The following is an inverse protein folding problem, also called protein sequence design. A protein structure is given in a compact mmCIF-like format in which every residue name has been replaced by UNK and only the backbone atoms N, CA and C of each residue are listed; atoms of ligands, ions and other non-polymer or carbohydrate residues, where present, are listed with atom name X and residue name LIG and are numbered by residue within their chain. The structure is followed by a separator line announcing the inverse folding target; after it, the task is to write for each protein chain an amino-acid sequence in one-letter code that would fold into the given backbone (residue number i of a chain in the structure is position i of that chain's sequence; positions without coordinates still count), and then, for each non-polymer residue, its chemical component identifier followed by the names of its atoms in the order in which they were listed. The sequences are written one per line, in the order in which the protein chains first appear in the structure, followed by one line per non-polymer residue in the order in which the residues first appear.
data_IF_950059614779
#
_entry.id   IF_950059614779
#
_cell.length_a   1.000
_cell.length_b   1.000
_cell.length_c   1.000
_cell.angle_alpha   90.00
_cell.angle_beta   90.00
_cell.angle_gamma   90.00
#
_symmetry.space_group_name_H-M   'P 1'
#
loop_
_entity.id
_entity.type
_entity.pdbx_description
1 polymer ?
#
# COMPACT_ATOMS: atom_id res chain seq x y z
N UNK A 1 51.82 50.74 12.57
CA UNK A 1 52.53 49.67 12.26
C UNK A 1 52.67 48.58 13.46
N UNK A 2 51.54 47.97 13.28
CA UNK A 2 51.23 47.18 14.21
C UNK A 2 50.63 45.64 14.10
N UNK A 3 50.05 45.38 12.99
CA UNK A 3 49.33 44.23 12.83
C UNK A 3 49.97 42.95 11.43
N UNK A 4 51.28 42.98 11.65
CA UNK A 4 51.41 41.98 10.86
C UNK A 4 52.44 40.85 11.74
N UNK A 5 52.37 40.52 12.84
CA UNK A 5 52.82 39.60 13.88
C UNK A 5 51.54 38.50 14.24
N UNK A 6 50.89 39.20 14.34
CA UNK A 6 49.35 38.06 15.32
C UNK A 6 49.13 36.64 13.67
N UNK A 7 49.18 37.49 12.60
CA UNK A 7 49.08 36.01 11.51
C UNK A 7 49.32 34.98 11.95
N UNK A 8 50.77 34.94 11.50
CA UNK A 8 51.77 33.76 11.53
C UNK A 8 51.24 32.63 13.04
N UNK A 9 51.36 33.88 14.07
CA UNK A 9 51.47 33.23 15.31
C UNK A 9 49.92 32.22 15.88
N UNK A 10 49.01 32.37 15.46
CA UNK A 10 47.77 31.99 14.89
C UNK A 10 47.74 31.10 14.26
N UNK A 11 47.95 30.49 12.68
CA UNK A 11 48.64 29.88 12.11
C UNK A 11 49.21 28.95 12.93
N UNK A 12 50.47 29.16 13.18
CA UNK A 12 51.05 27.87 13.94
C UNK A 12 50.32 27.24 15.13
N UNK A 13 50.17 28.10 16.22
CA UNK A 13 49.11 27.61 16.88
C UNK A 13 47.69 26.88 16.60
N UNK A 14 47.09 27.02 15.74
CA UNK A 14 46.31 25.73 15.03
C UNK A 14 46.84 25.02 14.31
N UNK A 15 47.83 24.63 13.93
CA UNK A 15 48.53 23.95 13.00
C UNK A 15 49.36 23.00 14.02
N UNK A 16 49.68 23.35 15.17
CA UNK A 16 50.19 22.38 16.77
C UNK A 16 48.61 22.36 17.18
N UNK A 17 47.73 22.72 17.40
CA UNK A 17 46.58 21.80 17.66
C UNK A 17 45.95 21.10 16.78
N UNK A 18 46.22 21.08 15.81
CA UNK A 18 45.70 19.85 14.57
C UNK A 18 46.99 18.82 14.69
N UNK A 19 47.74 18.88 15.11
CA UNK A 19 48.99 18.05 14.99
C UNK A 19 48.81 17.10 16.75
N UNK A 20 48.31 17.72 17.46
CA UNK A 20 47.90 16.87 18.41
C UNK A 20 46.81 16.52 18.75
N UNK A 21 45.68 17.01 18.12
CA UNK A 21 44.49 16.13 18.02
C UNK A 21 44.76 15.11 17.10
N UNK A 22 45.65 14.80 16.36
CA UNK A 22 45.87 13.97 15.11
C UNK A 22 46.52 13.04 16.19
N UNK A 23 47.11 13.32 16.69
CA UNK A 23 48.54 12.30 17.52
C UNK A 23 47.52 11.62 19.26
N UNK A 24 46.57 12.58 19.41
CA UNK A 24 46.09 11.67 20.46
C UNK A 24 44.39 10.81 19.85
N UNK A 25 44.24 10.82 18.50
CA UNK A 25 43.25 9.80 17.46
C UNK A 25 44.33 8.60 17.73
N UNK A 26 45.71 8.85 16.99
CA UNK A 26 46.51 7.97 16.32
C UNK A 26 46.85 7.13 17.62
N UNK A 27 46.89 7.74 18.60
CA UNK A 27 47.65 6.42 20.04
C UNK A 27 45.87 6.37 20.40
N UNK A 28 44.95 6.57 20.85
CA UNK A 28 43.39 6.24 21.03
C UNK A 28 43.54 4.90 19.93
N UNK A 29 43.16 4.89 18.84
CA UNK A 29 43.38 4.05 17.36
C UNK A 29 44.32 2.83 17.83
N UNK A 30 45.52 3.02 18.43
CA UNK A 30 46.66 2.08 18.83
C UNK A 30 45.99 1.20 20.27
N UNK A 31 45.25 1.83 21.03
CA UNK A 31 44.67 1.09 22.55
C UNK A 31 43.64 0.45 22.38
N UNK A 32 42.76 0.83 21.02
CA UNK A 32 41.67 -0.20 20.89
C UNK A 32 41.71 -1.69 20.48
N UNK A 33 41.71 -2.36 22.04
CA UNK A 33 41.77 -3.78 21.66
C UNK A 33 40.90 -4.10 20.53
N UNK A 34 41.30 -4.92 19.13
CA UNK A 34 40.46 -5.46 18.29
C UNK A 34 39.72 -6.23 19.42
N UNK A 35 38.36 -5.67 19.00
CA UNK A 35 36.86 -5.96 18.90
C UNK A 35 37.15 -7.73 18.18
N UNK A 36 37.46 -8.41 19.16
CA UNK A 36 37.42 -9.91 18.57
C UNK A 36 35.83 -10.39 17.77
N UNK A 37 35.95 -9.72 16.90
CA UNK A 37 34.48 -10.17 16.10
C UNK A 37 34.67 -11.66 16.66
N UNK A 38 34.16 -12.21 17.11
CA UNK A 38 34.15 -13.96 17.35
C UNK A 38 33.13 -14.37 16.31
N UNK A 39 33.90 -14.14 15.06
CA UNK A 39 33.67 -14.80 13.74
C UNK A 39 33.33 -16.33 14.41
N UNK A 40 33.11 -17.09 14.75
CA UNK A 40 32.68 -18.73 14.36
C UNK A 40 31.30 -19.08 15.18
N UNK A 41 29.83 -18.27 15.05
CA UNK A 41 29.03 -19.01 14.97
C UNK A 41 28.78 -19.09 13.79
N UNK A 42 29.12 -20.39 13.11
CA UNK A 42 28.45 -21.02 12.32
C UNK A 42 27.31 -20.66 11.53
N UNK A 43 27.52 -19.76 10.83
CA UNK A 43 25.96 -19.45 9.77
C UNK A 43 25.47 -20.36 9.67
N UNK A 44 24.52 -20.77 10.31
CA UNK A 44 23.32 -21.72 9.69
C UNK A 44 23.28 -21.91 8.77
N UNK A 45 24.21 -23.25 7.85
CA UNK A 45 23.67 -23.23 6.27
C UNK A 45 22.44 -23.94 5.80
N UNK A 46 21.77 -24.19 6.58
CA UNK A 46 20.32 -24.45 6.25
C UNK A 46 19.83 -23.46 5.79
N UNK A 47 19.39 -23.81 4.44
CA UNK A 47 17.82 -22.87 3.68
C UNK A 47 16.96 -23.25 4.40
N UNK A 48 16.57 -21.76 5.03
CA UNK A 48 15.16 -22.23 5.48
C UNK A 48 13.89 -21.76 4.16
N UNK A 49 13.04 -22.56 3.80
CA UNK A 49 11.86 -22.73 2.73
C UNK A 49 10.77 -22.10 3.18
N UNK A 50 10.22 -20.91 2.33
CA UNK A 50 8.56 -20.64 2.65
C UNK A 50 7.83 -20.39 1.45
N UNK A 51 6.81 -20.97 1.58
CA UNK A 51 5.58 -20.73 0.32
C UNK A 51 4.95 -19.30 0.73
N UNK A 52 4.84 -18.06 -0.31
CA UNK A 52 3.77 -17.27 -0.36
C UNK A 52 2.78 -17.50 -1.31
N UNK A 53 1.38 -17.55 -0.79
CA UNK A 53 0.50 -17.11 -1.45
C UNK A 53 -0.62 -16.18 -1.80
N UNK A 54 -0.90 -15.67 -3.09
CA UNK A 54 -1.26 -14.77 -3.28
C UNK A 54 -2.72 -14.18 -3.70
N UNK A 55 -3.51 -13.33 -3.70
CA UNK A 55 -4.85 -13.07 -4.14
C UNK A 55 -4.83 -12.66 -5.61
N UNK A 56 -3.42 -12.32 -6.07
CA UNK A 56 -3.24 -12.03 -7.36
C UNK A 56 -2.92 -12.71 -8.77
N UNK A 57 -3.42 -12.64 -9.63
CA UNK A 57 -2.61 -13.61 -10.84
C UNK A 57 -1.09 -13.19 -10.74
N UNK A 58 -0.51 -14.18 -11.10
CA UNK A 58 0.81 -14.08 -10.99
C UNK A 58 1.46 -13.72 -12.44
N UNK A 59 2.53 -12.44 -11.97
CA UNK A 59 3.05 -11.61 -12.89
C UNK A 59 2.19 -10.07 -13.44
N UNK A 60 1.08 -10.14 -12.35
CA UNK A 60 0.39 -9.01 -12.93
C UNK A 60 1.18 -7.91 -12.64
N UNK A 61 1.32 -6.59 -12.87
CA UNK A 61 2.27 -5.52 -12.67
C UNK A 61 1.59 -4.79 -11.49
N UNK A 62 2.79 -4.25 -10.60
CA UNK A 62 2.55 -3.98 -9.28
C UNK A 62 1.46 -5.00 -8.54
N UNK A 63 0.52 -5.65 -8.56
CA UNK A 63 0.29 -6.20 -7.42
C UNK A 63 0.71 -7.66 -7.46
N UNK A 64 1.15 -8.52 -8.66
CA UNK A 64 1.86 -9.84 -8.43
C UNK A 64 2.86 -9.81 -8.65
N UNK A 65 3.76 -8.39 -9.40
CA UNK A 65 5.02 -8.25 -8.76
C UNK A 65 5.65 -8.06 -7.64
N UNK A 66 4.66 -7.16 -6.85
CA UNK A 66 5.21 -7.21 -5.54
C UNK A 66 5.80 -8.30 -4.59
N UNK A 67 4.98 -9.45 -4.28
CA UNK A 67 5.86 -10.62 -3.69
C UNK A 67 6.73 -10.91 -4.30
N UNK A 68 6.63 -10.82 -5.86
CA UNK A 68 8.04 -11.79 -6.56
C UNK A 68 9.24 -10.79 -5.68
N UNK A 69 8.85 -9.46 -5.96
CA UNK A 69 10.12 -8.47 -5.80
C UNK A 69 10.15 -8.83 -4.39
N UNK A 70 9.35 -8.71 -3.33
CA UNK A 70 9.50 -9.46 -1.66
C UNK A 70 10.33 -10.08 -1.58
N UNK A 71 10.03 -11.43 -2.23
CA UNK A 71 10.87 -12.67 -2.23
C UNK A 71 12.43 -13.01 -2.79
N UNK A 72 12.41 -12.17 -3.90
CA UNK A 72 13.34 -11.53 -4.20
C UNK A 72 15.06 -10.69 -3.12
N UNK A 73 14.18 -9.75 -2.71
CA UNK A 73 14.88 -9.09 -1.88
C UNK A 73 15.03 -9.61 -0.81
N UNK A 74 14.16 -10.55 0.11
CA UNK A 74 14.61 -11.28 0.99
C UNK A 74 15.81 -12.58 1.00
N UNK A 75 15.29 -13.29 -0.26
CA UNK A 75 16.70 -14.05 -0.98
C UNK A 75 18.04 -13.56 -0.91
N UNK A 76 18.14 -12.16 -1.71
CA UNK A 76 19.69 -11.23 -1.34
C UNK A 76 19.98 -10.95 -0.20
N UNK A 77 19.08 -10.45 0.57
CA UNK A 77 19.35 -9.66 1.66
C UNK A 77 20.20 -10.57 3.21
N UNK A 78 19.25 -11.83 2.91
CA UNK A 78 19.68 -12.66 3.95
C UNK A 78 20.75 -14.25 3.21
N UNK A 79 21.12 -13.39 2.25
CA UNK A 79 22.30 -14.56 1.51
C UNK A 79 21.93 -15.74 1.00
N UNK A 80 20.67 -15.61 0.88
CA UNK A 80 19.95 -17.56 -0.05
C UNK A 80 19.45 -18.13 1.82
N UNK A 81 20.05 -17.72 3.06
CA UNK A 81 19.10 -18.32 3.72
C UNK A 81 17.76 -18.75 4.37
N UNK A 82 17.04 -17.53 4.06
CA UNK A 82 15.45 -17.67 3.32
C UNK A 82 15.23 -17.60 2.07
N UNK A 83 14.73 -18.97 1.77
CA UNK A 83 13.95 -18.51 0.22
C UNK A 83 12.77 -18.72 -0.11
N UNK A 84 12.08 -17.82 -0.69
CA UNK A 84 10.42 -17.66 -0.89
C UNK A 84 10.10 -17.73 -1.68
N UNK A 85 8.92 -18.86 -2.58
CA UNK A 85 8.61 -19.17 -3.49
C UNK A 85 7.37 -18.74 -3.10
N UNK A 86 6.92 -18.41 -4.39
CA UNK A 86 5.78 -17.37 -4.44
C UNK A 86 4.78 -17.80 -5.65
N UNK A 87 3.24 -18.29 -5.20
CA UNK A 87 2.29 -18.81 -5.60
C UNK A 87 1.40 -17.78 -6.32
N UNK A 88 0.79 -17.63 -7.34
CA UNK A 88 -0.57 -16.59 -7.93
C UNK A 88 -1.51 -17.60 -7.20
N UNK A 89 -2.79 -16.58 -7.59
CA UNK A 89 -4.47 -16.90 -7.32
C UNK A 89 -4.69 -18.23 -7.94
N UNK A 90 -5.20 -19.38 -7.55
CA UNK A 90 -5.81 -20.64 -7.34
C UNK A 90 -4.45 -21.41 -7.56
N UNK A 91 -3.12 -21.04 -7.32
CA UNK A 91 -2.09 -22.46 -7.93
C UNK A 91 -2.57 -23.01 -6.65
N UNK A 92 -2.15 -22.27 -5.32
CA UNK A 92 -2.50 -23.38 -4.16
C UNK A 92 -4.01 -23.72 -3.50
N UNK A 93 -4.43 -22.16 -3.56
CA UNK A 93 -5.52 -21.77 -2.84
C UNK A 93 -6.23 -20.84 -3.47
N UNK A 94 -7.83 -20.97 -3.35
CA UNK A 94 -8.28 -19.84 -4.04
C UNK A 94 -8.39 -18.52 -3.63
N UNK A 95 -8.04 -17.32 -4.02
CA UNK A 95 -8.19 -16.39 -4.34
C UNK A 95 -8.44 -15.80 -2.81
N UNK A 96 -9.32 -16.13 -2.48
CA UNK A 96 -9.85 -15.20 -1.22
C UNK A 96 -9.96 -16.07 0.22
N UNK A 97 -9.38 -17.19 -0.27
CA UNK A 97 -8.72 -18.32 1.18
C UNK A 97 -7.35 -18.13 1.46
N UNK A 98 -6.16 -17.28 0.81
CA UNK A 98 -4.86 -16.78 0.95
C UNK A 98 -4.71 -16.32 2.54
N UNK A 99 -5.52 -16.18 3.49
CA UNK A 99 -5.64 -15.75 4.90
C UNK A 99 -5.42 -16.92 5.65
N UNK A 100 -6.96 -17.91 5.39
CA UNK A 100 -7.10 -18.87 6.09
C UNK A 100 -5.80 -19.92 5.70
N UNK A 101 -5.11 -19.85 4.55
CA UNK A 101 -3.92 -20.80 4.44
C UNK A 101 -2.78 -20.37 5.54
N UNK A 102 -2.52 -19.46 5.33
CA UNK A 102 -1.72 -18.65 6.47
C UNK A 102 -1.95 -18.71 7.90
N UNK A 103 -3.37 -18.64 8.17
CA UNK A 103 -3.38 -18.98 9.67
C UNK A 103 -3.27 -20.05 10.34
N UNK A 104 -3.92 -20.90 8.86
CA UNK A 104 -3.60 -22.63 8.96
C UNK A 104 -2.31 -23.02 8.77
N UNK A 105 -1.59 -22.41 8.68
CA UNK A 105 0.42 -22.84 8.24
C UNK A 105 0.27 -23.64 7.07
N UNK A 106 -0.83 -23.86 6.21
CA UNK A 106 -0.51 -24.08 4.72
C UNK A 106 0.52 -23.57 3.99
N UNK A 107 0.21 -22.48 4.09
CA UNK A 107 1.57 -21.08 3.79
C UNK A 107 1.96 -20.34 4.92
N UNK A 108 3.65 -20.28 4.55
CA UNK A 108 4.09 -19.55 5.59
C UNK A 108 3.64 -18.13 5.52
N UNK A 109 3.46 -17.68 4.17
CA UNK A 109 2.87 -16.13 4.24
C UNK A 109 1.60 -16.26 3.20
N UNK A 110 1.31 -15.03 3.17
CA UNK A 110 0.58 -14.42 1.82
C UNK A 110 0.51 -13.17 1.66
N UNK A 111 -0.21 -12.66 0.73
CA UNK A 111 0.08 -11.46 0.05
C UNK A 111 -1.99 -11.01 -0.44
N UNK A 112 -2.24 -9.95 -0.42
CA UNK A 112 -3.16 -9.34 -0.31
C UNK A 112 -3.78 -8.23 0.06
N UNK A 113 -5.19 -7.87 -0.28
CA UNK A 113 -5.78 -6.89 0.79
C UNK A 113 -6.82 -6.77 1.81
N UNK A 114 -6.30 -6.61 2.92
CA UNK A 114 -7.07 -6.89 4.46
C UNK A 114 -8.41 -7.21 4.01
N UNK A 115 -9.35 -5.99 3.48
CA UNK A 115 -10.73 -6.43 3.48
C UNK A 115 -11.46 -7.30 2.68
N UNK A 116 -10.48 -8.46 2.39
CA UNK A 116 -11.32 -9.56 1.54
C UNK A 116 -11.73 -10.55 2.63
N UNK A 117 -11.05 -9.99 3.93
CA UNK A 117 -11.55 -10.90 5.07
C UNK A 117 -12.16 -10.50 6.03
N UNK A 118 -13.30 -9.49 5.58
CA UNK A 118 -14.08 -8.59 6.16
C UNK A 118 -15.32 -9.75 6.56
N UNK A 119 -15.78 -10.52 5.92
CA UNK A 119 -16.46 -11.57 5.77
C UNK A 119 -16.29 -12.46 7.72
N UNK A 120 -15.28 -12.54 7.90
CA UNK A 120 -14.12 -13.12 9.25
C UNK A 120 -13.61 -12.59 10.07
N UNK A 121 -13.19 -10.83 9.98
CA UNK A 121 -12.87 -10.46 10.39
C UNK A 121 -13.24 -8.53 10.26
N UNK A 122 -14.33 -8.00 10.47
CA UNK A 122 -14.96 -6.70 10.18
C UNK A 122 -14.35 -5.54 9.78
N UNK A 123 -13.40 -5.52 10.93
CA UNK A 123 -12.34 -4.10 11.48
C UNK A 123 -11.00 -4.86 10.07
N UNK A 124 -10.49 -5.00 9.76
CA UNK A 124 -9.88 -5.82 8.32
C UNK A 124 -10.18 -4.87 7.38
N UNK A 125 -10.99 -3.72 7.13
CA UNK A 125 -11.34 -2.80 6.51
C UNK A 125 -10.58 -1.69 6.66
N UNK A 126 -10.06 -1.71 7.84
CA UNK A 126 -9.60 -0.17 8.29
C UNK A 126 -7.73 -0.11 7.58
N UNK A 127 -7.20 -1.66 6.99
CA UNK A 127 -5.98 -1.64 7.05
C UNK A 127 -5.90 -1.99 5.62
N UNK A 128 -6.52 -1.28 4.59
CA UNK A 128 -6.81 -1.52 3.16
C UNK A 128 -7.00 -0.07 2.98
N UNK A 129 -8.43 0.25 3.08
CA UNK A 129 -8.86 1.40 2.97
C UNK A 129 -10.41 1.31 3.71
N UNK A 130 -9.96 2.64 4.14
CA UNK A 130 -11.54 3.24 4.25
C UNK A 130 -11.98 4.35 3.36
N UNK A 131 -13.47 4.27 2.66
CA UNK A 131 -14.01 5.32 1.55
C UNK A 131 -13.73 7.05 1.89
N UNK A 132 -12.98 7.76 1.77
CA UNK A 132 -12.89 9.22 1.81
C UNK A 132 -11.80 9.29 2.76
N UNK A 133 -11.28 7.81 3.02
CA UNK A 133 -10.11 7.95 4.43
C UNK A 133 -8.85 8.76 3.71
N UNK A 134 -7.55 8.33 4.36
CA UNK A 134 -6.17 8.13 4.08
C UNK A 134 -6.10 8.13 2.89
N UNK A 135 -4.77 8.76 2.52
CA UNK A 135 -3.88 8.26 1.44
C UNK A 135 -2.97 7.87 1.71
N UNK A 136 -2.07 7.32 0.39
CA UNK A 136 -1.11 6.46 0.82
C UNK A 136 -0.09 6.58 2.20
N UNK A 137 0.68 8.12 1.37
CA UNK A 137 1.60 8.46 2.39
C UNK A 137 0.47 8.72 4.42
N UNK A 138 -0.28 9.14 4.15
CA UNK A 138 -1.22 9.35 5.93
C UNK A 138 -1.18 8.08 6.00
N UNK A 139 -1.40 6.78 5.37
CA UNK A 139 -1.74 4.91 5.75
C UNK A 139 -0.31 4.67 6.09
N UNK A 140 0.99 5.03 5.15
CA UNK A 140 1.70 4.63 5.50
C UNK A 140 2.15 5.54 7.71
N UNK A 141 2.02 6.88 7.38
CA UNK A 141 2.03 7.92 8.27
C UNK A 141 1.89 7.00 9.78
N UNK A 142 0.20 6.68 9.72
CA UNK A 142 -0.60 5.84 10.61
C UNK A 142 -0.23 4.96 11.29
N UNK A 143 0.27 3.78 10.22
CA UNK A 143 1.20 2.54 10.52
C UNK A 143 2.53 2.67 11.69
N UNK A 144 2.55 2.96 11.11
CA UNK A 144 4.13 2.89 11.64
C UNK A 144 4.95 4.29 12.72
N UNK A 145 3.72 5.07 12.69
CA UNK A 145 4.30 6.69 14.12
C UNK A 145 2.91 6.63 14.72
N UNK A 146 1.31 5.97 14.05
CA UNK A 146 0.22 6.72 14.71
C UNK A 146 -0.11 5.13 15.33
N UNK A 147 0.54 3.98 15.92
CA UNK A 147 -0.09 3.33 16.11
C UNK A 147 -1.02 2.04 15.37
N UNK A 148 -1.14 2.55 14.03
CA UNK A 148 -1.60 1.52 13.44
C UNK A 148 -1.27 0.20 13.18
N UNK A 149 0.15 0.29 13.12
CA UNK A 149 0.32 -1.58 12.77
C UNK A 149 0.39 -2.27 14.47
N UNK A 150 0.24 -1.65 15.40
CA UNK A 150 0.03 -2.30 16.55
C UNK A 150 -1.05 -2.71 16.75
N UNK A 151 -2.17 -2.05 16.33
CA UNK A 151 -3.66 -2.78 16.45
C UNK A 151 -3.92 -3.34 15.52
N UNK A 152 -3.27 -3.07 14.40
CA UNK A 152 -3.45 -4.24 13.40
C UNK A 152 -3.13 -5.86 13.73
N UNK A 153 -1.61 -5.71 14.35
CA UNK A 153 -1.15 -6.83 15.48
C UNK A 153 -2.06 -7.60 15.88
N UNK A 154 -2.62 -6.72 16.49
CA UNK A 154 -3.62 -7.06 18.18
C UNK A 154 -4.77 -7.92 17.21
N UNK A 155 -5.45 -7.11 16.52
CA UNK A 155 -6.47 -7.73 15.30
C UNK A 155 -6.35 -8.91 14.61
N UNK A 156 -5.26 -9.47 14.59
CA UNK A 156 -4.54 -10.55 13.77
C UNK A 156 -4.20 -11.63 14.68
N UNK A 157 -3.65 -11.37 15.72
CA UNK A 157 -3.31 -12.25 16.99
C UNK A 157 -4.12 -13.74 16.79
N UNK A 158 -5.36 -13.58 17.02
CA UNK A 158 -6.57 -14.67 17.44
C UNK A 158 -6.44 -15.72 16.65
N UNK A 159 -5.49 -14.99 15.44
CA UNK A 159 -5.60 -16.46 14.06
C UNK A 159 -3.98 -16.62 13.85
N UNK A 160 -3.52 -16.36 14.99
CA UNK A 160 -2.12 -16.73 14.57
C UNK A 160 -1.07 -16.42 13.63
N UNK A 161 -1.65 -15.00 13.49
CA UNK A 161 -1.32 -14.03 11.99
C UNK A 161 -0.49 -13.02 12.15
N UNK A 162 0.75 -12.87 11.85
CA UNK A 162 1.78 -11.11 11.83
C UNK A 162 1.27 -10.55 10.65
N UNK A 163 0.68 -9.58 10.46
CA UNK A 163 0.60 -8.73 9.38
C UNK A 163 1.91 -7.57 9.10
N UNK A 164 2.16 -6.94 8.15
CA UNK A 164 2.95 -5.88 7.50
C UNK A 164 2.51 -5.04 6.55
N UNK A 165 2.71 -4.26 6.54
CA UNK A 165 2.39 -3.02 5.20
C UNK A 165 3.38 -3.92 3.63
N UNK A 166 2.48 -4.30 2.70
CA UNK A 166 2.72 -4.82 1.86
C UNK A 166 2.74 -4.34 0.34
N UNK A 167 2.47 -3.22 0.13
CA UNK A 167 2.57 -2.62 -0.81
C UNK A 167 1.38 -1.71 -0.79
N UNK A 168 0.76 -0.09 -1.54
CA UNK A 168 0.55 0.27 -1.49
C UNK A 168 0.04 0.93 -3.54
N UNK A 169 -1.25 1.07 -4.01
CA UNK A 169 -1.57 1.62 -5.02
C UNK A 169 -1.65 2.91 -5.48
N UNK A 170 -1.38 3.79 -3.93
CA UNK A 170 -2.10 5.12 -4.19
C UNK A 170 -3.09 5.07 -4.57
N UNK A 171 -4.10 6.76 -4.65
CA UNK A 171 -5.13 6.94 -5.34
C UNK A 171 -5.51 6.16 -6.39
N UNK A 172 -6.39 5.63 -6.17
CA UNK A 172 -7.22 4.45 -7.26
C UNK A 172 -7.93 5.74 -8.31
N UNK A 173 -8.75 5.17 -9.31
CA UNK A 173 -9.67 5.67 -9.81
C UNK A 173 -11.08 5.04 -9.58
N UNK A 174 -12.31 5.86 -9.44
CA UNK A 174 -13.60 5.59 -9.29
C UNK A 174 -13.96 4.03 -10.09
N UNK A 175 -13.19 3.87 -11.13
CA UNK A 175 -13.75 2.39 -12.46
C UNK A 175 -13.88 3.11 -13.64
N UNK A 176 -14.25 1.56 -14.00
CA UNK A 176 -14.70 1.56 -15.44
C UNK A 176 -16.16 1.15 -15.83
N UNK A 177 -17.00 1.68 -16.51
CA UNK A 177 -18.38 1.81 -16.85
C UNK A 177 -18.53 1.72 -18.02
N UNK A 178 -19.65 0.75 -18.25
CA UNK A 178 -20.36 0.74 -19.66
C UNK A 178 -21.48 1.75 -19.90
N UNK A 179 -21.55 2.46 -19.06
CA UNK A 179 -23.33 3.62 -19.77
C UNK A 179 -21.92 4.94 -18.61
N UNK A 180 -22.59 5.95 -19.07
CA UNK A 180 -22.26 7.09 -18.57
C UNK A 180 -22.89 7.41 -17.48
N UNK A 181 -22.78 7.80 -16.18
CA UNK A 181 -22.90 8.04 -14.76
C UNK A 181 -23.16 9.76 -15.05
N UNK A 182 -24.29 10.76 -15.29
CA UNK A 182 -25.13 11.70 -15.07
C UNK A 182 -25.45 12.41 -13.82
N UNK A 183 -26.24 11.60 -12.80
CA UNK A 183 -26.43 11.55 -11.56
C UNK A 183 -26.29 10.22 -10.72
N UNK A 184 -26.47 10.66 -9.51
CA UNK A 184 -26.92 9.77 -8.84
C UNK A 184 -28.18 8.58 -9.03
N UNK A 185 -28.93 8.74 -9.74
CA UNK A 185 -30.40 8.46 -10.02
C UNK A 185 -29.71 7.31 -10.90
N UNK A 186 -28.43 7.29 -11.64
CA UNK A 186 -27.91 6.32 -12.63
C UNK A 186 -27.09 5.24 -12.18
N UNK A 187 -26.90 5.30 -10.53
CA UNK A 187 -26.51 4.23 -10.02
C UNK A 187 -27.66 2.98 -9.73
N UNK A 188 -28.61 3.58 -9.79
CA UNK A 188 -29.73 2.36 -9.05
C UNK A 188 -29.99 1.01 -10.42
N UNK A 189 -29.75 0.09 -9.57
CA UNK A 189 -29.46 -1.34 -10.55
C UNK A 189 -28.40 -1.66 -11.14
N UNK A 190 -27.26 -0.78 -10.85
CA UNK A 190 -25.90 -1.10 -11.72
C UNK A 190 -25.01 -1.76 -10.64
N UNK A 191 -24.50 -2.59 -11.66
CA UNK A 191 -24.21 -4.41 -11.32
C UNK A 191 -22.73 -3.90 -10.71
N UNK A 192 -22.01 -3.71 -9.91
CA UNK A 192 -20.44 -3.03 -10.14
C UNK A 192 -19.51 -3.81 -9.02
N UNK A 193 -18.52 -4.59 -9.96
CA UNK A 193 -17.35 -5.19 -9.02
C UNK A 193 -16.70 -4.55 -8.23
N UNK A 194 -17.20 -4.38 -6.65
CA UNK A 194 -16.63 -3.39 -5.66
C UNK A 194 -16.44 -3.99 -4.80
N UNK A 195 -14.81 -4.49 -4.04
CA UNK A 195 -15.03 -5.06 -2.44
C UNK A 195 -15.16 -3.86 -1.26
N UNK A 196 -14.67 -4.94 -0.20
CA UNK A 196 -14.42 -4.21 0.91
C UNK A 196 -16.02 -3.32 1.47
N UNK A 197 -15.25 -2.39 2.44
CA UNK A 197 -16.69 -1.16 2.84
C UNK A 197 -17.53 -0.23 1.74
N UNK A 198 -16.49 0.16 0.95
CA UNK A 198 -16.96 0.52 -0.53
C UNK A 198 -18.23 0.20 -1.17
N UNK A 199 -18.27 -1.46 -1.32
CA UNK A 199 -19.64 -1.97 -1.60
C UNK A 199 -20.53 -2.43 -1.08
N UNK A 200 -20.40 -1.41 0.72
CA UNK A 200 -21.56 -2.07 1.42
C UNK A 200 -22.21 -0.06 0.92
N UNK A 201 -21.18 1.07 0.80
CA UNK A 201 -21.43 2.23 0.47
C UNK A 201 -22.01 2.32 -1.03
N UNK A 202 -21.61 1.43 -1.45
CA UNK A 202 -22.19 1.26 -3.11
C UNK A 202 -23.92 1.00 -3.11
N UNK A 203 -23.79 -0.65 -2.42
CA UNK A 203 -25.05 -0.66 -2.16
C UNK A 203 -25.92 -0.01 -1.85
N UNK A 204 -25.50 0.60 -0.74
CA UNK A 204 -26.43 1.52 -0.24
C UNK A 204 -27.07 2.89 -0.97
N UNK A 205 -26.02 3.57 -1.71
CA UNK A 205 -26.40 4.46 -2.59
C UNK A 205 -26.71 3.87 -4.14
N UNK A 206 -27.78 2.65 -4.18
CA UNK A 206 -28.76 2.17 -4.62
C UNK A 206 -28.16 1.02 -5.94
N UNK A 207 -26.99 0.88 -6.03
CA UNK A 207 -26.23 -0.01 -6.75
C UNK A 207 -26.57 -1.70 -6.09
N UNK A 208 -25.65 -2.19 -6.45
CA UNK A 208 -25.40 -4.14 -6.25
C UNK A 208 -24.04 -3.96 -6.19
N UNK A 209 -23.35 -4.07 -5.59
CA UNK A 209 -21.88 -4.65 -5.07
C UNK A 209 -22.03 -6.27 -5.35
N UNK A 210 -20.77 -6.79 -6.17
CA UNK A 210 -20.47 -7.83 -6.37
C UNK A 210 -18.52 -7.99 -6.43
N UNK A 211 -18.31 -9.31 -5.35
CA UNK A 211 -16.96 -9.54 -5.02
C UNK A 211 -16.85 -10.66 -6.15
N UNK A 212 -15.89 -10.09 -7.14
CA UNK A 212 -14.74 -11.32 -7.77
C UNK A 212 -13.64 -10.79 -8.14
N UNK A 213 -12.88 -11.88 -8.22
CA UNK A 213 -11.57 -12.10 -8.02
C UNK A 213 -10.63 -11.01 -9.63
N UNK A 214 -9.15 -10.71 -9.70
CA UNK A 214 -9.06 -10.30 -10.34
C UNK A 214 -8.98 -10.86 -12.20
N UNK A 215 -8.71 -12.16 -11.83
CA UNK A 215 -8.79 -12.89 -13.39
C UNK A 215 -10.44 -13.40 -14.04
N UNK A 216 -11.49 -13.18 -12.96
CA UNK A 216 -12.75 -12.99 -13.40
C UNK A 216 -13.50 -11.77 -14.16
N UNK A 217 -12.50 -10.75 -13.83
CA UNK A 217 -13.58 -9.52 -13.97
C UNK A 217 -13.72 -9.23 -15.62
N UNK A 218 -12.43 -9.12 -16.41
CA UNK A 218 -12.29 -9.15 -18.15
C UNK A 218 -13.56 -9.39 -18.71
N UNK A 219 -14.10 -11.21 -18.25
CA UNK A 219 -15.34 -11.89 -18.71
C UNK A 219 -16.36 -11.56 -18.01
N UNK A 220 -16.66 -11.08 -17.09
CA UNK A 220 -17.75 -10.90 -16.47
C UNK A 220 -18.23 -9.39 -16.74
N UNK A 221 -17.47 -8.59 -17.49
CA UNK A 221 -17.51 -6.96 -17.81
C UNK A 221 -18.24 -7.56 -18.88
N UNK A 222 -17.85 -8.07 -20.64
CA UNK A 222 -17.77 -8.55 -21.13
C UNK A 222 -18.76 -9.35 -21.54
N UNK A 223 -19.37 -9.84 -20.77
CA UNK A 223 -20.65 -11.09 -20.78
C UNK A 223 -21.68 -10.49 -20.08
N UNK A 224 -21.57 -9.16 -19.32
CA UNK A 224 -23.03 -8.25 -18.83
C UNK A 224 -23.29 -8.87 -17.48
N UNK A 225 -22.39 -9.67 -16.67
CA UNK A 225 -22.68 -10.12 -15.54
C UNK A 225 -22.42 -8.50 -14.65
N UNK A 226 -21.56 -8.17 -15.27
CA UNK A 226 -21.63 -6.62 -14.24
C UNK A 226 -21.62 -5.36 -15.04
N UNK A 227 -21.49 -4.63 -14.36
CA UNK A 227 -21.84 -2.94 -15.85
C UNK A 227 -20.77 -2.48 -15.31
N UNK A 228 -20.26 -2.67 -13.99
CA UNK A 228 -19.01 -1.57 -13.60
C UNK A 228 -18.38 -2.24 -13.28
N UNK A 229 -16.73 -1.78 -13.13
CA UNK A 229 -15.86 -2.82 -11.83
C UNK A 229 -15.27 -1.42 -11.46
N UNK A 230 -14.80 -1.22 -10.44
CA UNK A 230 -12.90 -0.44 -9.53
C UNK A 230 -12.33 -1.58 -9.89
N UNK A 231 -10.91 -1.58 -9.96
CA UNK A 231 -9.51 -2.39 -9.33
C UNK A 231 -8.64 -1.77 -9.03
N UNK A 232 -7.55 -0.65 -9.73
CA UNK A 232 -6.67 0.32 -9.50
C UNK A 232 -7.15 1.92 -10.22
N UNK A 233 -6.12 1.11 -11.15
CA UNK A 233 -5.85 2.88 -11.68
C UNK A 233 -5.60 2.43 -13.25
N UNK A 234 -4.81 3.37 -14.22
CA UNK A 234 -5.09 3.49 -15.55
C UNK A 234 -3.51 2.25 -15.98
N UNK A 235 -2.92 1.83 -14.98
CA UNK A 235 -1.17 0.83 -15.09
C UNK A 235 -1.84 -0.39 -15.23
N UNK A 236 -2.47 -0.67 -14.03
CA UNK A 236 -3.24 -1.97 -13.91
C UNK A 236 -4.55 -2.57 -14.64
N UNK A 237 -5.25 -1.63 -14.76
CA UNK A 237 -6.90 -1.22 -15.43
C UNK A 237 -6.50 -2.09 -16.94
N UNK A 238 -5.12 -1.26 -17.47
CA UNK A 238 -4.62 -1.87 -19.32
C UNK A 238 -4.28 -2.77 -19.43
N UNK A 239 -3.55 -2.95 -18.14
CA UNK A 239 -3.45 -4.80 -18.27
C UNK A 239 -4.33 -5.84 -18.11
N UNK A 240 -5.52 -5.66 -17.69
CA UNK A 240 -6.58 -6.26 -17.44
C UNK A 240 -7.29 -6.10 -18.56
N UNK A 241 -7.08 -4.70 -19.52
CA UNK A 241 -8.11 -5.11 -20.87
C UNK A 241 -9.33 -4.17 -20.50
N UNK A 242 -9.58 -3.43 -19.45
CA UNK A 242 -10.77 -2.85 -19.14
C UNK A 242 -11.52 -2.04 -20.27
N UNK A 243 -10.35 -1.19 -20.68
CA UNK A 243 -10.80 -0.05 -21.70
C UNK A 243 -11.42 -0.91 -23.12
N UNK A 244 -11.41 -2.46 -23.33
CA UNK A 244 -11.80 -3.22 -24.22
C UNK A 244 -13.58 -3.30 -24.08
N UNK A 245 -13.99 -3.35 -22.98
CA UNK A 245 -15.33 -3.73 -22.60
C UNK A 245 -15.93 -2.79 -21.38
N UNK A 246 -15.25 -1.45 -21.36
CA UNK A 246 -16.00 -0.28 -20.64
C UNK A 246 -15.57 0.88 -21.51
N UNK A 247 -16.56 1.79 -21.69
CA UNK A 247 -15.97 2.77 -22.49
C UNK A 247 -15.78 4.35 -21.58
N UNK A 248 -16.39 4.34 -20.33
CA UNK A 248 -16.45 5.48 -18.82
C UNK A 248 -15.34 5.41 -18.20
N UNK A 249 -14.57 5.83 -18.17
CA UNK A 249 -13.79 5.78 -16.77
C UNK A 249 -13.60 7.11 -15.88
N UNK A 250 -13.96 6.74 -14.83
CA UNK A 250 -14.30 7.52 -13.84
C UNK A 250 -13.11 7.96 -12.71
N UNK A 251 -12.91 9.15 -12.66
CA UNK A 251 -12.08 9.87 -10.92
C UNK A 251 -13.04 10.95 -10.17
N UNK A 252 -12.52 10.86 -9.05
CA UNK A 252 -11.71 10.16 -8.33
C UNK A 252 -12.03 9.15 -7.31
N UNK A 253 -10.98 7.78 -7.01
CA UNK A 253 -11.18 6.88 -6.50
C UNK A 253 -11.52 7.37 -4.84
N UNK A 254 -12.82 7.44 -4.41
CA UNK A 254 -13.61 7.99 -3.49
C UNK A 254 -13.43 6.59 -2.29
N UNK A 255 -13.36 5.15 -2.80
CA UNK A 255 -13.40 4.21 -2.30
C UNK A 255 -12.06 3.60 -1.47
N UNK A 256 -10.92 4.07 -2.22
CA UNK A 256 -9.62 3.29 -1.88
C UNK A 256 -8.67 4.85 -2.30
N UNK A 257 -8.56 6.14 -1.79
CA UNK A 257 -7.85 7.03 -1.76
C UNK A 257 -6.26 6.50 -1.43
N UNK A 258 -6.04 5.54 -0.49
CA UNK A 258 -4.80 4.81 -0.33
C UNK A 258 -4.63 3.85 -0.19
N UNK A 259 -5.23 2.47 -1.21
CA UNK A 259 -4.97 1.45 -0.85
C UNK A 259 -3.59 0.71 -0.33
N UNK A 260 -3.60 0.20 0.70
CA UNK A 260 -2.75 -0.97 1.20
C UNK A 260 -2.79 -2.27 1.81
N UNK A 261 -1.74 -2.81 0.65
CA UNK A 261 -2.00 -4.65 0.68
C UNK A 261 -1.08 -4.94 2.01
N UNK A 262 -1.25 -5.85 2.24
CA UNK A 262 -0.75 -6.48 3.46
C UNK A 262 0.08 -8.08 2.72
N UNK A 263 1.42 -8.17 3.61
CA UNK A 263 2.40 -9.56 3.87
C UNK A 263 1.51 -10.01 5.54
N UNK A 264 0.53 -11.20 5.01
CA UNK A 264 0.54 -12.10 6.03
C UNK A 264 1.38 -12.94 6.32
N UNK A 265 1.76 -13.20 7.63
CA UNK A 265 2.94 -14.17 8.24
C UNK A 265 2.49 -15.35 9.31
N UNK A 266 2.28 -16.47 8.97
CA UNK A 266 2.32 -17.46 10.06
C UNK A 266 3.10 -16.97 11.19
N UNK A 267 2.42 -16.23 12.64
CA UNK A 267 3.01 -16.21 13.32
C UNK A 267 4.09 -17.44 14.76
N UNK A 268 3.68 -18.25 13.83
CA UNK A 268 4.39 -19.29 14.80
C UNK A 268 5.96 -19.69 13.41
N UNK A 269 5.76 -19.28 12.09
CA UNK A 269 6.81 -19.96 11.21
C UNK A 269 7.51 -18.29 11.24
N UNK A 270 6.91 -17.31 11.82
CA UNK A 270 7.80 -16.43 11.70
C UNK A 270 8.49 -16.18 13.13
N UNK A 271 8.11 -16.80 13.99
CA UNK A 271 8.58 -16.25 15.71
C UNK A 271 9.91 -18.00 15.56
N UNK A 272 9.93 -18.70 14.99
CA UNK A 272 11.16 -19.88 14.43
C UNK A 272 12.25 -19.06 13.35
N UNK A 273 12.29 -18.23 12.95
CA UNK A 273 13.23 -16.91 12.58
C UNK A 273 14.41 -16.60 13.27
N UNK A 274 15.06 -16.95 13.01
CA UNK A 274 16.86 -15.81 13.70
C UNK A 274 16.22 -14.97 13.46
N UNK A 275 16.95 -13.89 14.37
CA UNK A 275 16.45 -12.13 14.61
C UNK A 275 16.67 -11.40 13.80
N UNK A 276 17.67 -12.00 12.79
CA UNK A 276 18.44 -11.29 11.89
C UNK A 276 17.17 -11.78 10.87
N UNK A 277 16.70 -12.68 10.36
CA UNK A 277 16.31 -12.90 9.49
C UNK A 277 14.72 -12.56 9.36
N UNK A 278 14.34 -12.62 10.79
CA UNK A 278 13.43 -11.61 11.18
C UNK A 278 13.26 -9.95 10.50
N UNK A 279 13.99 -9.28 11.12
CA UNK A 279 14.25 -8.27 10.48
C UNK A 279 14.48 -8.02 8.98
N UNK A 280 15.18 -8.86 8.67
CA UNK A 280 15.20 -9.04 6.80
C UNK A 280 13.87 -8.62 6.23
N UNK A 281 12.67 -9.50 6.76
CA UNK A 281 11.57 -9.84 6.52
C UNK A 281 10.53 -8.91 6.39
N UNK A 282 10.33 -8.09 8.08
CA UNK A 282 10.49 -6.42 8.28
C UNK A 282 10.63 -5.40 7.45
N UNK A 283 12.22 -5.63 7.05
CA UNK A 283 12.54 -4.51 6.36
C UNK A 283 12.46 -4.73 4.81
N UNK A 284 12.54 -6.00 4.17
CA UNK A 284 11.69 -6.10 2.91
C UNK A 284 10.54 -5.70 2.59
N UNK A 285 9.63 -6.22 3.93
CA UNK A 285 8.28 -5.82 3.63
C UNK A 285 7.92 -4.24 3.60
N UNK A 286 8.50 -3.34 4.28
CA UNK A 286 8.79 -2.17 4.04
C UNK A 286 9.28 -1.80 3.20
N UNK A 287 10.15 -1.86 2.34
CA UNK A 287 11.29 -1.70 1.14
C UNK A 287 10.25 -1.92 -0.12
N UNK A 288 9.18 -2.86 -0.22
CA UNK A 288 8.34 -3.58 -1.26
C UNK A 288 7.03 -2.97 -0.81
N UNK A 289 6.81 -2.51 0.00
CA UNK A 289 5.70 -1.39 -0.06
C UNK A 289 5.93 0.01 -0.13
N UNK A 290 6.61 0.82 -0.32
CA UNK A 290 7.42 1.55 -0.97
C UNK A 290 7.53 1.44 -2.44
N UNK A 291 8.35 0.75 -2.89
CA UNK A 291 8.71 0.16 -4.08
C UNK A 291 7.43 0.14 -5.59
N UNK A 292 6.33 -0.37 -4.74
CA UNK A 292 5.23 -0.68 -5.23
C UNK A 292 4.56 0.56 -5.65
N UNK A 293 4.05 1.53 -4.53
CA UNK A 293 3.74 3.05 -4.44
C UNK A 293 4.66 3.89 -5.48
N UNK A 294 6.02 3.95 -5.58
CA UNK A 294 6.87 4.58 -6.52
C UNK A 294 6.29 3.94 -8.01
N UNK A 295 6.21 2.32 -8.14
CA UNK A 295 5.95 2.09 -9.36
C UNK A 295 4.49 2.47 -10.28
N UNK A 296 3.30 2.09 -9.28
CA UNK A 296 2.24 3.24 -9.51
C UNK A 296 2.05 4.19 -9.98
N UNK A 297 2.87 5.09 -8.84
CA UNK A 297 3.32 6.65 -9.42
C UNK A 297 3.94 7.12 -10.57
N UNK A 298 4.60 6.18 -10.95
CA UNK A 298 5.13 6.41 -12.00
C UNK A 298 4.21 6.04 -13.93
N UNK A 299 4.10 5.13 -13.36
CA UNK A 299 3.31 3.77 -14.44
C UNK A 299 2.03 4.24 -14.82
N UNK A 300 0.43 5.00 -13.32
CA UNK A 300 -0.17 5.48 -14.22
C UNK A 300 0.06 6.68 -14.78
N UNK A 301 1.13 7.16 -14.90
CA UNK A 301 1.06 8.73 -15.81
C UNK A 301 0.71 8.07 -16.95
N UNK A 302 2.22 7.57 -17.51
CA UNK A 302 2.45 6.62 -18.63
C UNK A 302 0.99 5.98 -19.46
N UNK A 303 0.17 5.03 -18.45
CA UNK A 303 -0.59 4.10 -19.03
C UNK A 303 -2.15 4.92 -19.06
N UNK A 304 -2.25 6.28 -18.76
CA UNK A 304 -3.32 6.96 -18.70
C UNK A 304 -2.94 7.67 -20.12
N UNK A 305 -2.01 7.94 -20.45
CA UNK A 305 -1.56 8.55 -21.38
C UNK A 305 -2.06 7.91 -22.44
N UNK A 306 -1.87 6.25 -22.77
CA UNK A 306 -2.02 5.71 -23.81
C UNK A 306 -3.74 5.60 -23.92
N UNK A 307 -3.90 5.47 -22.49
CA UNK A 307 -5.64 5.46 -22.60
C UNK A 307 -6.51 6.52 -23.56
N UNK A 308 -5.97 6.82 -22.84
CA UNK A 308 -6.70 8.71 -24.01
C UNK A 308 -6.15 8.12 -25.11
N UNK A 309 -5.39 8.11 -26.09
CA UNK A 309 -4.23 8.38 -27.46
C UNK A 309 -4.47 7.35 -28.33
N UNK A 310 -4.74 5.81 -27.36
CA UNK A 310 -4.71 4.61 -27.89
C UNK A 310 -6.20 4.15 -28.16
N UNK A 311 -7.01 4.33 -27.04
CA UNK A 311 -8.11 3.58 -26.89
C UNK A 311 -9.74 4.23 -26.83
N UNK A 312 -9.54 5.40 -27.07
CA UNK A 312 -10.59 6.84 -27.36
C UNK A 312 -11.37 6.68 -25.64
N UNK A 313 -10.64 6.20 -24.27
CA UNK A 313 -11.52 6.33 -23.03
C UNK A 313 -12.14 7.44 -22.95
N UNK A 314 -13.77 7.09 -22.40
CA UNK A 314 -13.90 8.30 -22.14
C UNK A 314 -14.15 8.82 -20.85
N UNK A 315 -12.70 9.64 -20.05
CA UNK A 315 -12.55 10.19 -19.11
C UNK A 315 -13.46 11.11 -18.12
N UNK A 316 -13.71 10.79 -17.26
CA UNK A 316 -14.79 11.65 -16.53
C UNK A 316 -14.61 11.90 -14.84
N UNK A 317 -15.09 12.95 -14.02
CA UNK A 317 -15.24 13.38 -12.98
C UNK A 317 -16.65 12.58 -12.72
N UNK A 318 -16.65 11.80 -11.47
CA UNK A 318 -17.65 11.35 -10.97
C UNK A 318 -18.67 13.42 -10.95
N UNK A 319 -20.17 12.73 -10.96
CA UNK A 319 -21.10 14.04 -10.36
C UNK A 319 -20.89 14.25 -9.17
N UNK A 320 -21.21 15.71 -8.61
CA UNK A 320 -21.23 15.83 -7.25
C UNK A 320 -22.13 15.11 -6.42
N UNK A 321 -23.34 14.91 -7.03
CA UNK A 321 -24.45 14.63 -6.35
C UNK A 321 -24.23 12.78 -5.75
N UNK A 322 -23.53 12.06 -7.20
CA UNK A 322 -22.72 10.30 -6.55
C UNK A 322 -21.88 11.08 -5.28
N UNK A 323 -21.21 12.07 -5.44
CA UNK A 323 -19.86 11.98 -4.79
C UNK A 323 -20.58 12.21 -3.27
N UNK A 324 -21.56 13.19 -3.14
CA UNK A 324 -22.07 13.46 -2.38
C UNK A 324 -23.33 12.28 -0.94
N UNK A 325 -23.40 11.29 -1.84
CA UNK A 325 -24.70 9.97 -1.49
C UNK A 325 -23.41 9.15 -0.82
N UNK A 326 -22.77 8.93 -1.85
CA UNK A 326 -21.38 8.19 -1.65
C UNK A 326 -20.59 8.27 -0.86
N UNK A 327 -20.78 9.87 -0.05
CA UNK A 327 -20.13 9.90 1.47
C UNK A 327 -20.80 10.01 2.51
N UNK A 328 -22.46 10.28 2.23
CA UNK A 328 -23.05 10.00 3.35
C UNK A 328 -23.12 8.67 3.48
N UNK A 329 -23.17 7.66 2.84
CA UNK A 329 -23.86 6.34 3.09
C UNK A 329 -21.85 5.59 3.41
N UNK A 330 -20.96 6.02 3.43
CA UNK A 330 -19.61 5.93 3.35
C UNK A 330 -19.73 5.97 5.50
N UNK A 331 -20.31 7.36 5.81
CA UNK A 331 -20.71 7.71 7.62
C UNK A 331 -21.05 6.46 7.44
N UNK A 332 -22.37 6.11 7.11
CA UNK A 332 -23.37 5.47 8.22
C UNK A 332 -23.03 3.93 7.96
N UNK A 333 -22.02 3.74 7.20
CA UNK A 333 -21.59 1.96 6.86
C UNK A 333 -20.38 2.59 7.76
N UNK A 334 -19.53 2.79 8.34
CA UNK A 334 -18.38 3.36 8.98
C UNK A 334 -18.83 3.11 10.73
N UNK A 335 -19.88 4.14 10.62
CA UNK A 335 -20.68 4.08 11.80
C UNK A 335 -21.57 2.97 12.59
N UNK A 336 -21.75 2.16 11.79
CA UNK A 336 -22.63 1.37 11.92
C UNK A 336 -21.32 -0.01 11.97
N UNK A 337 -20.26 -0.16 11.21
CA UNK A 337 -18.61 -1.25 11.65
C UNK A 337 -18.62 -0.69 12.88
N UNK A 338 -18.51 0.54 13.15
CA UNK A 338 -18.23 0.87 14.63
C UNK A 338 -19.00 -0.08 16.09
N UNK A 339 -20.25 0.18 15.89
CA UNK A 339 -21.28 -0.02 16.18
C UNK A 339 -21.44 -1.54 16.72
N UNK A 340 -21.15 -2.17 15.46
CA UNK A 340 -21.17 -3.70 15.56
C UNK A 340 -19.94 -4.65 15.82
N UNK A 341 -18.54 -3.74 15.67
CA UNK A 341 -17.52 -4.20 16.21
C UNK A 341 -16.97 -3.48 17.06
N UNK A 342 -16.29 -3.91 18.40
CA UNK A 342 -15.38 -3.26 19.56
C UNK A 342 -14.26 -3.20 19.39
N UNK A 343 -13.69 -3.63 18.36
CA UNK A 343 -12.31 -3.51 17.61
C UNK A 343 -12.55 -2.42 16.42
N UNK A 344 -13.31 -2.53 15.56
CA UNK A 344 -13.49 -1.65 14.83
C UNK A 344 -13.84 0.07 15.56
N UNK A 345 -14.40 -0.19 16.78
CA UNK A 345 -14.50 1.12 17.18
C UNK A 345 -13.43 1.40 18.10
N UNK A 346 -12.66 1.30 18.10
CA UNK A 346 -10.85 1.19 18.79
C UNK A 346 -9.79 1.21 17.90
N UNK A 347 -10.11 0.91 16.84
CA UNK A 347 -8.99 0.84 15.47
C UNK A 347 -9.35 2.58 14.45
N UNK A 348 -11.05 2.57 14.42
CA UNK A 348 -11.53 3.78 14.16
C UNK A 348 -11.44 4.92 15.30
N UNK A 349 -10.81 5.00 16.19
CA UNK A 349 -10.49 5.86 16.89
C UNK A 349 -9.49 6.65 16.88
N UNK A 350 -8.66 5.43 16.64
CA UNK A 350 -7.16 5.61 16.13
C UNK A 350 -6.58 6.13 14.54
N UNK A 351 -7.37 5.71 13.93
CA UNK A 351 -7.33 6.13 12.10
C UNK A 351 -8.21 7.87 12.49
N UNK A 352 -9.10 8.27 13.12
CA UNK A 352 -9.86 9.28 12.96
C UNK A 352 -8.82 10.33 13.51
N UNK A 353 -8.41 10.36 14.48
CA UNK A 353 -7.46 11.10 15.14
C UNK A 353 -6.07 11.63 14.29
N UNK A 354 -5.60 10.42 13.85
CA UNK A 354 -5.10 10.51 13.09
C UNK A 354 -4.96 11.54 11.54
N UNK A 355 -5.91 11.03 11.28
CA UNK A 355 -6.18 11.46 9.67
C UNK A 355 -7.04 13.18 10.23
N UNK A 356 -7.80 13.74 11.51
CA UNK A 356 -7.70 14.46 11.51
C UNK A 356 -6.50 15.70 11.72
N UNK A 357 -5.50 15.18 12.10
CA UNK A 357 -4.14 15.59 13.04
C UNK A 357 -3.41 16.02 11.11
N UNK A 358 -3.32 14.98 10.55
CA UNK A 358 -2.50 15.13 9.65
C UNK A 358 -3.12 16.24 7.99
N UNK A 359 -4.60 15.75 8.22
CA UNK A 359 -5.32 16.90 7.26
C UNK A 359 -4.98 18.40 7.82
N UNK A 360 -5.21 18.48 9.01
CA UNK A 360 -4.74 19.86 9.69
C UNK A 360 -3.17 20.35 9.00
N UNK A 361 -2.04 19.38 9.13
CA UNK A 361 -0.89 19.85 8.45
C UNK A 361 -0.96 19.73 6.85
N UNK A 362 -1.62 19.26 6.08
CA UNK A 362 -1.42 18.84 4.79
C UNK A 362 -2.43 20.00 4.51
N UNK A 363 -3.21 20.60 4.87
CA UNK A 363 -3.84 22.00 4.53
C UNK A 363 -2.51 23.64 4.41
N UNK A 364 -1.71 23.36 4.79
CA UNK A 364 -1.16 24.56 4.85
C UNK A 364 0.07 23.52 4.15
N UNK A 365 0.68 22.48 3.85
CA UNK A 365 1.79 21.59 3.59
C UNK A 365 1.67 21.27 2.01
N UNK A 366 1.16 20.16 2.05
CA UNK A 366 1.12 19.30 0.44
C UNK A 366 0.10 20.29 -0.09
N UNK A 367 -0.93 20.46 0.46
CA UNK A 367 -1.89 21.13 -0.95
C UNK A 367 -2.10 22.25 -0.77
N UNK A 368 -1.30 23.11 0.00
CA UNK A 368 -1.23 24.55 -0.22
C UNK A 368 -0.04 24.62 -1.51
N UNK A 369 1.22 23.87 -1.43
CA UNK A 369 1.65 23.54 -2.25
C UNK A 369 1.62 23.35 -3.35
N UNK A 370 0.89 22.04 -3.81
CA UNK A 370 -0.08 21.68 -5.01
C UNK A 370 -0.80 23.12 -5.60
N UNK A 371 -1.34 23.55 -4.60
CA UNK A 371 -2.60 24.46 -5.35
C UNK A 371 -1.84 25.19 -5.71
N UNK A 372 -0.06 26.05 -5.47
CA UNK A 372 0.54 26.70 -6.01
C UNK A 372 1.66 26.94 -7.09
N UNK A 373 1.91 25.25 -6.82
CA UNK A 373 2.26 25.25 -8.36
C UNK A 373 1.54 24.96 -9.31
N UNK A 374 0.39 24.07 -9.37
CA UNK A 374 -0.58 24.06 -10.34
C UNK A 374 -0.97 25.36 -11.01
N UNK A 375 -0.95 26.29 -10.33
CA UNK A 375 -1.65 27.72 -10.70
C UNK A 375 -0.58 28.23 -11.07
N UNK A 376 0.88 27.98 -11.28
CA UNK A 376 1.88 29.08 -12.26
C UNK A 376 2.47 28.00 -13.58
N UNK A 377 1.77 26.84 -13.38
CA UNK A 377 2.43 25.78 -14.45
C UNK A 377 1.41 25.83 -15.58
N UNK A 378 1.31 25.48 -17.20
CA UNK A 378 0.07 25.74 -17.75
C UNK A 378 -0.98 24.49 -17.09
N UNK A 379 -1.98 24.72 -17.61
CA UNK A 379 -3.28 23.98 -16.99
C UNK A 379 -3.15 23.05 -17.48
N UNK A 380 -3.41 21.43 -16.81
CA UNK A 380 -3.35 20.55 -17.64
C UNK A 380 -5.01 20.62 -18.31
N UNK A 381 -5.13 19.84 -19.29
CA UNK A 381 -6.44 20.00 -19.97
C UNK A 381 -6.75 18.24 -20.10
N UNK A 382 -7.54 17.94 -19.48
CA UNK A 382 -8.01 16.97 -20.39
C UNK A 382 -9.30 17.03 -21.31
N UNK A 383 -9.64 18.54 -21.64
CA UNK A 383 -11.19 18.90 -22.51
C UNK A 383 -10.49 18.32 -23.38
N UNK A 384 -11.59 18.02 -24.25
CA UNK A 384 -11.62 17.67 -26.35
C UNK A 384 -11.73 16.09 -26.66
N UNK A 385 -11.75 15.25 -26.01
CA UNK A 385 -11.41 13.71 -25.87
C UNK A 385 -13.15 13.11 -25.20
#
# INVERSE_FOLDING_TARGET
MKERTVLPIAVVGLSLLWIGTLGLWALDAQQADPVAVDGSKAVSTEQIKWKLVTTWPKGLPGLGSAPENFARRVEEMSNGRLSIRVYGAGEVVPPFEVFDAVSQGVAEMGHGASYYWKGKIPSSVFYTAVPFGMTAQEMNGWLHYGGGLELWRELYAPFGVRPFAGGSTGVQMAGWFNRELKSAEDLKGLKMRIPGLAGEVFTASGGTSVRLAGGEIYTSMQTGVIDAVEWVGPYNDRTLGLMEVAEYYYYPGWHEPGAMLEFTVNQEAFDRLPADLQAIVEGAARATNQDMLDEFTARNNSSLTSLLDEYETKLRPLPDDVMDILHSNAVIALDKLKEDDPMAAKISASYEDFLDGVRTYHEISERAYLNARDRVLPPISFTDQ
#
